data_IF_551439376291
#
_entry.id   IF_551439376291
#
_cell.length_a   1.000
_cell.length_b   1.000
_cell.length_c   1.000
_cell.angle_alpha   90.00
_cell.angle_beta   90.00
_cell.angle_gamma   90.00
#
_symmetry.space_group_name_H-M   'P 1'
#
loop_
_entity.id
_entity.type
_entity.pdbx_description
1 polymer ?
#
# COMPACT_ATOMS: atom_id res chain seq x y z
N UNK A 1 -4.19 0.10 -18.49
CA UNK A 1 -3.20 1.15 -18.11
C UNK A 1 -1.77 0.98 -18.43
N UNK A 2 -1.24 1.61 -19.84
CA UNK A 2 0.46 1.41 -20.06
C UNK A 2 0.70 2.58 -18.96
N UNK A 3 2.17 2.35 -19.24
CA UNK A 3 3.23 3.03 -18.19
C UNK A 3 2.74 4.28 -18.51
N UNK A 4 2.43 5.29 -19.25
CA UNK A 4 2.46 6.74 -19.29
C UNK A 4 0.64 6.89 -18.74
N UNK A 5 0.18 6.06 -18.73
CA UNK A 5 -1.68 6.28 -17.99
C UNK A 5 -1.41 5.90 -16.40
N UNK A 6 -0.31 4.87 -16.19
CA UNK A 6 -0.14 4.76 -14.49
C UNK A 6 0.70 5.93 -14.30
N UNK A 7 1.62 6.49 -14.84
CA UNK A 7 1.98 7.72 -14.28
C UNK A 7 1.41 9.04 -14.32
N UNK A 8 0.58 9.31 -14.98
CA UNK A 8 -0.08 9.99 -14.99
C UNK A 8 -1.25 9.97 -13.83
N UNK A 9 -1.98 8.84 -13.79
CA UNK A 9 -2.53 8.38 -12.90
C UNK A 9 -2.33 8.84 -11.38
N UNK A 10 -1.49 8.42 -11.24
CA UNK A 10 -0.02 8.36 -9.73
C UNK A 10 -0.02 10.24 -9.53
N UNK A 11 0.10 10.85 -10.30
CA UNK A 11 0.53 12.04 -10.47
C UNK A 11 -1.03 12.91 -9.98
N UNK A 12 -2.21 12.07 -10.45
CA UNK A 12 -3.31 12.91 -10.02
C UNK A 12 -4.28 12.10 -9.02
N UNK A 13 -3.21 11.96 -7.83
CA UNK A 13 -3.44 11.42 -7.08
C UNK A 13 -4.54 9.89 -6.84
N UNK A 14 -4.40 9.22 -7.78
CA UNK A 14 -4.87 7.94 -8.16
C UNK A 14 -4.21 7.24 -6.99
N UNK A 15 -4.84 5.84 -6.54
CA UNK A 15 -4.29 5.12 -5.84
C UNK A 15 -5.53 3.63 -6.58
N UNK A 16 -4.44 2.30 -6.50
CA UNK A 16 -5.61 1.82 -6.76
C UNK A 16 -6.33 1.28 -5.85
N UNK A 17 -7.78 0.13 -6.03
CA UNK A 17 -8.71 0.00 -5.40
C UNK A 17 -8.22 -1.11 -4.73
N UNK A 18 -8.94 -1.53 -3.48
CA UNK A 18 -8.76 -2.87 -2.85
C UNK A 18 -9.09 -4.04 -3.72
N UNK A 19 -7.74 -4.56 -3.80
CA UNK A 19 -8.97 -5.90 -4.58
C UNK A 19 -9.60 -6.94 -3.70
N UNK A 20 -10.20 -7.71 -4.80
CA UNK A 20 -11.36 -8.58 -4.11
C UNK A 20 -11.42 -9.41 -3.26
N UNK A 21 -9.99 -10.18 -2.66
CA UNK A 21 -10.03 -10.79 -2.03
C UNK A 21 -8.85 -10.66 -1.04
N UNK A 22 -8.66 -8.97 -0.92
CA UNK A 22 -7.70 -8.41 -0.13
C UNK A 22 -8.28 -8.16 1.16
N UNK A 23 -7.75 -8.74 2.31
CA UNK A 23 -8.36 -8.46 3.95
C UNK A 23 -8.07 -6.95 4.16
N UNK A 24 -8.79 -6.00 4.78
CA UNK A 24 -8.74 -4.43 5.12
C UNK A 24 -7.35 -4.43 5.76
N UNK A 25 -6.59 -5.47 6.50
CA UNK A 25 -5.34 -5.07 7.10
C UNK A 25 -4.24 -5.02 6.23
N UNK A 26 -4.29 -5.87 4.98
CA UNK A 26 -3.13 -6.03 3.93
C UNK A 26 -3.27 -4.51 3.07
N UNK A 27 -4.39 -4.42 2.62
CA UNK A 27 -5.05 -3.09 2.23
C UNK A 27 -4.48 -1.45 2.82
N UNK A 28 -4.42 -2.05 4.35
CA UNK A 28 -3.86 -0.71 4.96
C UNK A 28 -2.13 -0.74 5.24
N UNK A 29 -1.43 -1.58 4.87
CA UNK A 29 -0.28 -1.40 5.25
C UNK A 29 -0.03 -0.54 3.06
N UNK A 30 -0.83 -1.82 2.14
CA UNK A 30 -0.58 -0.88 0.83
C UNK A 30 -0.12 0.98 1.03
N UNK A 31 -1.57 1.28 1.50
CA UNK A 31 -1.83 2.53 1.57
C UNK A 31 -0.84 3.57 2.77
N UNK A 32 -0.10 2.67 3.88
CA UNK A 32 0.89 2.85 4.17
C UNK A 32 2.29 2.94 3.49
N UNK A 33 2.49 2.58 2.42
CA UNK A 33 3.19 2.22 1.34
C UNK A 33 3.56 3.64 0.21
N UNK A 34 2.16 3.52 -0.03
CA UNK A 34 1.51 4.41 -0.93
C UNK A 34 1.29 6.25 -0.87
N UNK A 35 1.83 6.82 0.23
CA UNK A 35 1.74 7.82 0.95
C UNK A 35 2.74 8.72 0.01
N UNK A 36 1.94 9.87 -0.16
CA UNK A 36 2.41 11.21 -1.42
C UNK A 36 3.72 11.55 -0.95
N UNK A 37 3.63 12.23 0.35
CA UNK A 37 4.91 12.28 0.83
C UNK A 37 5.96 11.33 1.31
N UNK A 38 6.89 11.23 1.13
CA UNK A 38 8.08 10.05 1.08
C UNK A 38 8.40 9.67 2.60
N UNK A 39 8.25 10.89 3.68
CA UNK A 39 8.77 10.84 4.85
C UNK A 39 7.23 9.93 5.96
N UNK A 40 5.66 10.16 5.29
CA UNK A 40 4.95 9.50 5.82
C UNK A 40 5.21 7.96 5.50
N UNK A 41 5.95 7.48 4.42
CA UNK A 41 5.78 5.73 4.10
C UNK A 41 6.34 5.25 5.00
N UNK A 42 5.43 4.05 5.32
CA UNK A 42 5.88 2.77 6.56
C UNK A 42 7.39 3.12 6.08
N UNK A 43 8.20 2.33 7.13
CA UNK A 43 9.66 2.30 7.26
C UNK A 43 9.25 0.58 6.79
N UNK A 44 10.70 0.00 6.10
CA UNK A 44 10.39 -2.02 5.97
C UNK A 44 10.82 -2.72 7.41
N UNK A 45 11.35 -1.81 8.58
CA UNK A 45 10.78 -2.24 9.78
C UNK A 45 9.33 -2.79 10.35
N UNK A 46 8.99 -1.34 10.07
CA UNK A 46 7.45 -1.20 10.61
C UNK A 46 6.75 -2.12 9.84
N UNK A 47 6.78 -2.17 8.63
CA UNK A 47 6.44 -3.32 7.29
C UNK A 47 6.22 -4.80 7.76
N UNK A 48 8.05 -5.34 8.35
CA UNK A 48 7.91 -6.30 8.59
C UNK A 48 7.25 -6.97 9.82
N UNK A 49 6.86 -5.88 10.93
CA UNK A 49 6.21 -6.04 12.00
C UNK A 49 4.98 -6.39 11.79
N UNK A 50 4.45 -5.68 10.92
CA UNK A 50 2.87 -5.28 10.86
C UNK A 50 2.16 -6.66 10.17
N UNK A 51 3.27 -6.89 8.90
CA UNK A 51 3.19 -8.33 8.45
C UNK A 51 3.35 -9.78 9.23
N UNK A 52 4.41 -9.55 10.15
CA UNK A 52 4.46 -11.08 11.21
C UNK A 52 3.01 -11.01 12.02
N UNK A 53 2.62 -9.71 12.60
CA UNK A 53 1.85 -9.83 13.38
C UNK A 53 0.52 -10.53 12.59
N UNK A 54 0.13 -10.32 11.43
CA UNK A 54 -0.67 -10.85 10.48
C UNK A 54 -1.07 -12.42 10.16
N UNK A 55 0.47 -12.57 9.96
CA UNK A 55 0.50 -13.95 9.60
C UNK A 55 0.68 -14.83 10.59
N UNK A 56 1.06 -14.30 12.28
CA UNK A 56 1.06 -15.49 13.27
C UNK A 56 -0.67 -15.55 13.78
N UNK A 57 -1.56 -14.61 12.91
CA UNK A 57 -2.74 -14.78 13.65
C UNK A 57 -4.00 -15.64 13.02
N UNK A 58 -2.78 -16.80 12.22
CA UNK A 58 -3.83 -18.17 11.60
C UNK A 58 -3.57 -19.29 12.03
#
# INVERSE_FOLDING_TARGET
>A
MSNNEAFQAVLSVYQMPKPIDCVDHYYKIMLSCWQENPDNRSTLETLRLRLNEFMIQV
#
